data_IF_497434272192
#
_entry.id   IF_497434272192
#
_cell.length_a   1.000
_cell.length_b   1.000
_cell.length_c   1.000
_cell.angle_alpha   90.00
_cell.angle_beta   90.00
_cell.angle_gamma   90.00
#
_symmetry.space_group_name_H-M   'P 1'
#
loop_
_entity.id
_entity.type
_entity.pdbx_description
1 polymer ?
#
# COMPACT_ATOMS: atom_id res chain seq x y z
N UNK A 1 -7.31 -6.08 13.90
CA UNK A 1 -7.50 -5.96 12.46
C UNK A 1 -6.82 -4.72 11.69
N UNK A 2 -6.31 -5.05 10.26
CA UNK A 2 -5.89 -4.08 9.89
C UNK A 2 -6.14 -3.98 8.31
N UNK A 3 -6.53 -3.07 7.57
CA UNK A 3 -6.78 -3.13 5.88
C UNK A 3 -5.55 -2.18 5.24
N UNK A 4 -5.63 -2.74 4.12
CA UNK A 4 -3.57 -2.49 3.68
C UNK A 4 -3.81 -1.98 2.39
N UNK A 5 -4.75 -2.75 1.48
CA UNK A 5 -4.58 -3.11 0.13
C UNK A 5 -6.50 -2.76 -0.45
N UNK A 6 -6.63 -2.71 -1.62
CA UNK A 6 -7.96 -2.67 -2.54
C UNK A 6 -7.68 -2.67 -3.86
N UNK A 7 -8.86 -3.73 -4.31
CA UNK A 7 -9.10 -4.12 -5.26
C UNK A 7 -9.45 -2.55 -6.12
N UNK A 8 -9.39 -2.46 -7.76
CA UNK A 8 -9.56 -1.54 -8.33
C UNK A 8 -11.62 -1.37 -8.50
N UNK A 9 -11.88 -2.60 -8.49
CA UNK A 9 -13.73 -2.18 -8.31
C UNK A 9 -14.16 -2.38 -6.97
N UNK A 10 -13.31 -2.27 -5.70
CA UNK A 10 -13.11 -2.04 -4.59
C UNK A 10 -13.78 -2.85 -4.18
N UNK A 11 -13.97 -4.34 -4.47
CA UNK A 11 -14.94 -5.59 -3.98
C UNK A 11 -13.90 -6.19 -3.04
N UNK A 12 -12.32 -6.73 -3.15
CA UNK A 12 -11.40 -7.38 -2.71
C UNK A 12 -10.65 -6.38 -1.86
N UNK A 13 -10.50 -6.90 -0.42
CA UNK A 13 -9.67 -5.86 0.49
C UNK A 13 -9.02 -6.67 0.86
N UNK A 14 -7.53 -6.39 1.65
CA UNK A 14 -7.00 -6.97 1.80
C UNK A 14 -5.93 -6.38 3.15
N UNK A 15 -5.22 -7.32 4.37
CA UNK A 15 -4.69 -6.97 5.23
C UNK A 15 -4.62 -8.17 6.18
N UNK A 16 -4.99 -8.17 7.56
CA UNK A 16 -4.69 -9.12 8.41
C UNK A 16 -5.57 -8.98 9.90
N UNK A 17 -5.56 -9.70 10.14
CA UNK A 17 -6.47 -10.10 11.24
C UNK A 17 -5.68 -10.97 12.52
N UNK A 18 -6.29 -10.84 13.68
CA UNK A 18 -5.54 -10.92 15.13
C UNK A 18 -6.44 -12.38 15.65
N UNK A 19 -6.04 -13.85 15.24
CA UNK A 19 -6.32 -14.62 15.59
C UNK A 19 -5.48 -15.37 16.92
N UNK A 20 -6.28 -15.30 18.06
CA UNK A 20 -5.61 -15.42 19.19
C UNK A 20 -4.34 -14.97 19.40
N UNK A 21 -2.75 -15.30 19.02
CA UNK A 21 -2.01 -14.10 19.82
C UNK A 21 -1.39 -14.09 18.38
N UNK A 22 -1.74 -14.38 16.93
CA UNK A 22 -0.95 -14.33 15.84
C UNK A 22 -1.60 -13.74 14.79
N UNK A 23 -0.80 -12.78 13.90
CA UNK A 23 -1.37 -11.94 12.96
C UNK A 23 -1.55 -13.15 12.16
N UNK A 24 -2.43 -13.02 10.92
CA UNK A 24 -3.21 -13.56 10.11
C UNK A 24 -3.24 -12.80 8.72
N UNK A 25 -2.64 -13.48 7.83
CA UNK A 25 -3.10 -12.92 6.60
C UNK A 25 -4.71 -12.83 6.09
N UNK A 26 -5.14 -11.80 5.98
CA UNK A 26 -7.13 -12.00 5.29
C UNK A 26 -7.22 -11.76 4.16
N UNK A 27 -8.02 -11.72 3.28
CA UNK A 27 -8.70 -10.96 1.97
C UNK A 27 -10.35 -11.23 2.30
N UNK A 28 -10.81 -10.18 2.50
CA UNK A 28 -12.66 -9.56 2.61
C UNK A 28 -12.90 -9.34 0.97
N UNK A 29 -13.85 -10.18 0.49
CA UNK A 29 -14.87 -10.10 -0.80
C UNK A 29 -16.03 -10.06 -0.42
N UNK A 30 -16.91 -8.93 -0.54
CA UNK A 30 -18.09 -8.52 0.12
C UNK A 30 -18.52 -8.61 1.39
N UNK A 31 -19.28 -9.64 1.51
CA UNK A 31 -19.38 -9.80 3.15
C UNK A 31 -18.88 -11.03 3.85
N UNK A 32 -17.64 -11.53 2.87
CA UNK A 32 -17.33 -12.97 3.36
C UNK A 32 -15.50 -12.23 3.48
N UNK A 33 -15.05 -12.81 4.80
CA UNK A 33 -14.02 -12.83 4.89
C UNK A 33 -12.48 -14.31 4.77
N UNK A 34 -11.48 -14.43 4.35
CA UNK A 34 -11.20 -15.67 4.39
C UNK A 34 -9.42 -15.01 5.15
N UNK A 35 -9.02 -16.05 5.78
CA UNK A 35 -7.87 -16.13 6.00
C UNK A 35 -7.05 -16.98 4.88
N UNK A 36 -6.09 -16.34 4.94
CA UNK A 36 -5.20 -17.16 3.73
C UNK A 36 -4.22 -17.82 4.29
N UNK A 37 -3.72 -18.94 3.19
CA UNK A 37 -3.10 -19.88 3.61
C UNK A 37 -1.55 -19.66 4.53
N UNK A 38 -1.05 -19.84 5.50
CA UNK A 38 0.10 -19.24 5.67
C UNK A 38 1.20 -20.71 5.93
N UNK A 39 2.05 -20.61 4.81
CA UNK A 39 2.57 -22.22 4.26
C UNK A 39 4.20 -22.29 5.61
N UNK A 40 3.83 -23.02 6.24
CA UNK A 40 5.28 -23.29 7.43
C UNK A 40 5.03 -22.00 8.39
N UNK A 41 4.17 -21.43 8.75
CA UNK A 41 4.65 -20.22 9.45
C UNK A 41 3.70 -20.03 10.30
N UNK A 42 3.54 -18.61 11.32
CA UNK A 42 2.77 -19.15 12.63
C UNK A 42 1.82 -17.48 12.21
N UNK A 43 2.38 -16.59 11.32
CA UNK A 43 2.07 -15.33 11.33
C UNK A 43 2.24 -14.23 9.79
N UNK A 44 1.13 -13.62 9.52
CA UNK A 44 1.81 -12.76 8.02
C UNK A 44 0.68 -11.95 7.68
N UNK A 45 0.88 -11.17 6.88
CA UNK A 45 -0.09 -10.21 6.40
C UNK A 45 -0.09 -10.10 5.09
N UNK A 46 -1.37 -9.63 4.46
CA UNK A 46 -1.27 -9.66 2.75
C UNK A 46 -1.39 -8.26 2.72
N UNK A 47 -0.02 -7.80 2.20
CA UNK A 47 -0.06 -6.41 2.15
C UNK A 47 -0.79 -5.28 0.50
N UNK A 48 -1.21 -5.99 -0.50
CA UNK A 48 -1.60 -5.67 -1.58
C UNK A 48 -2.28 -6.10 -2.41
N UNK A 49 -3.08 -6.14 -3.51
CA UNK A 49 -3.95 -7.17 -4.27
C UNK A 49 -3.81 -6.20 -5.53
N UNK A 50 -4.16 -7.26 -6.79
CA UNK A 50 -4.27 -7.19 -8.11
C UNK A 50 -5.51 -6.14 -8.18
N UNK A 51 -5.67 -5.29 -9.59
CA UNK A 51 -6.53 -4.65 -9.67
C UNK A 51 -7.46 -5.73 -9.74
N UNK A 52 -7.60 -6.53 -10.54
CA UNK A 52 -9.23 -7.62 -10.72
C UNK A 52 -9.26 -8.30 -9.71
N UNK A 53 -8.65 -8.18 -8.58
CA UNK A 53 -9.02 -8.47 -7.28
C UNK A 53 -8.42 -10.30 -6.96
N UNK A 54 -7.61 -11.03 -8.04
CA UNK A 54 -7.46 -12.21 -8.11
C UNK A 54 -6.29 -12.70 -7.75
N UNK A 55 -4.91 -11.57 -7.24
CA UNK A 55 -4.25 -11.66 -6.66
C UNK A 55 -3.78 -11.29 -5.61
N UNK A 56 -2.98 -11.54 -4.48
CA UNK A 56 -2.87 -10.91 -3.35
C UNK A 56 -1.51 -11.18 -3.08
N UNK A 57 -0.68 -10.33 -2.63
CA UNK A 57 0.72 -10.35 -2.07
C UNK A 57 1.45 -9.99 -0.77
N UNK A 58 2.34 -10.64 0.08
CA UNK A 58 2.66 -10.12 1.00
C UNK A 58 3.46 -11.17 2.01
N UNK A 59 3.42 -11.06 2.83
CA UNK A 59 4.84 -12.08 3.96
C UNK A 59 4.03 -13.03 4.90
N UNK A 60 4.34 -14.35 4.84
CA UNK A 60 4.41 -14.88 5.98
C UNK A 60 5.73 -15.52 6.96
N UNK A 61 5.79 -15.64 7.74
CA UNK A 61 6.95 -16.67 8.17
C UNK A 61 6.69 -17.04 9.99
N UNK A 62 7.53 -17.76 10.53
CA UNK A 62 7.43 -18.27 11.73
C UNK A 62 8.12 -16.91 12.80
N UNK A 63 7.80 -16.92 13.59
CA UNK A 63 8.42 -15.86 14.91
C UNK A 63 9.46 -14.85 14.83
N UNK A 64 8.80 -13.59 14.31
CA UNK A 64 9.51 -12.22 14.48
C UNK A 64 10.43 -12.13 13.59
N UNK A 65 11.07 -13.16 12.74
CA UNK A 65 12.60 -12.87 12.01
C UNK A 65 13.08 -14.03 10.93
N UNK A 66 11.46 -14.79 10.62
CA UNK A 66 11.98 -15.71 9.76
C UNK A 66 10.55 -15.31 8.76
N UNK A 67 10.81 -13.90 7.91
CA UNK A 67 9.28 -14.46 6.81
C UNK A 67 9.89 -14.20 5.66
N UNK A 68 9.15 -14.64 4.78
CA UNK A 68 8.74 -14.99 3.25
C UNK A 68 7.96 -14.36 2.76
N UNK A 69 8.12 -13.94 1.38
CA UNK A 69 7.05 -12.24 0.68
C UNK A 69 6.39 -14.20 0.41
N UNK A 70 4.79 -14.40 0.03
CA UNK A 70 3.67 -14.99 -0.32
C UNK A 70 3.03 -14.52 -1.66
N UNK A 71 2.51 -15.26 -2.29
CA UNK A 71 1.63 -15.12 -3.69
C UNK A 71 0.33 -16.00 -3.65
N UNK A 72 -0.82 -15.14 -2.78
CA UNK A 72 -2.12 -16.20 -2.79
C UNK A 72 -3.03 -15.87 -3.87
N UNK A 73 -3.12 -16.67 -4.30
CA UNK A 73 -4.64 -16.18 -5.10
C UNK A 73 -5.81 -15.92 -4.52
N UNK A 74 -6.98 -15.33 -4.62
CA UNK A 74 -8.17 -15.14 -4.00
C UNK A 74 -8.94 -16.15 -3.49
N UNK A 75 -8.44 -17.24 -3.52
CA UNK A 75 -8.99 -18.45 -2.32
C UNK A 75 -8.40 -18.86 -1.47
N UNK A 76 -7.06 -17.81 -1.27
CA UNK A 76 -6.19 -17.97 -0.22
C UNK A 76 -5.57 -19.05 -0.12
N UNK A 77 -5.51 -19.59 -1.17
CA UNK A 77 -3.82 -20.68 -1.83
C UNK A 77 -2.92 -20.06 -2.22
N UNK A 78 -1.60 -20.49 -1.28
CA UNK A 78 -0.57 -20.19 -1.20
C UNK A 78 0.28 -20.66 -2.82
N UNK A 79 0.12 -19.92 -3.76
CA UNK A 79 1.33 -20.34 -4.86
C UNK A 79 2.90 -20.46 -5.52
N UNK A 80 3.09 -19.27 -4.42
CA UNK A 80 4.76 -19.08 -4.49
C UNK A 80 4.97 -18.70 -3.40
N UNK A 81 6.38 -18.90 -3.09
CA UNK A 81 7.23 -17.99 -2.07
C UNK A 81 8.47 -17.61 -2.80
N UNK A 82 8.51 -16.20 -2.60
CA UNK A 82 10.01 -15.89 -3.45
C UNK A 82 11.27 -16.35 -2.99
N UNK A 83 11.08 -17.28 -2.80
CA UNK A 83 12.66 -18.15 -2.10
C UNK A 83 13.66 -17.53 -3.55
N UNK A 84 14.14 -15.98 -2.76
CA UNK A 84 15.70 -15.69 -3.50
C UNK A 84 16.82 -16.24 -3.69
N UNK A 85 17.67 -16.20 -4.84
CA UNK A 85 18.72 -16.39 -5.18
C UNK A 85 19.92 -16.09 -4.02
N UNK A 86 20.03 -17.15 -3.53
CA UNK A 86 21.64 -17.24 -2.47
C UNK A 86 21.55 -16.14 -1.29
N UNK A 87 21.03 -16.25 0.01
CA UNK A 87 21.07 -15.58 1.03
C UNK A 87 20.74 -14.09 1.24
N UNK A 88 19.75 -13.38 0.77
CA UNK A 88 19.39 -12.07 0.75
C UNK A 88 17.82 -12.80 0.41
N UNK A 89 16.67 -12.79 1.17
CA UNK A 89 15.56 -13.23 1.46
C UNK A 89 14.52 -12.02 0.93
N UNK A 90 13.71 -11.96 0.08
CA UNK A 90 12.72 -11.35 0.11
C UNK A 90 12.03 -10.99 1.39
N UNK A 91 11.88 -9.94 2.39
CA UNK A 91 11.02 -10.22 3.89
C UNK A 91 9.62 -10.09 3.55
N UNK A 92 9.43 -8.88 2.61
CA UNK A 92 8.07 -8.10 1.92
C UNK A 92 8.01 -8.22 1.20
N UNK A 93 6.73 -8.52 0.16
CA UNK A 93 6.12 -7.97 -0.67
C UNK A 93 5.51 -7.06 -0.60
N UNK A 94 5.09 -6.05 -0.84
CA UNK A 94 4.62 -4.43 -0.72
C UNK A 94 3.35 -3.91 -1.40
N UNK A 95 3.82 -3.99 -2.60
CA UNK A 95 3.14 -3.69 -4.03
C UNK A 95 2.83 -4.75 -4.99
N UNK A 96 1.82 -4.13 -5.83
CA UNK A 96 2.18 -5.12 -7.02
C UNK A 96 1.25 -4.52 -8.22
N UNK A 97 1.67 -4.90 -9.47
CA UNK A 97 1.21 -4.39 -10.39
C UNK A 97 -0.86 -4.93 -11.11
N UNK A 98 -1.55 -4.04 -12.02
CA UNK A 98 -2.58 -4.21 -12.30
C UNK A 98 -2.99 -6.31 -12.50
N UNK A 99 -1.78 -6.97 -12.65
CA UNK A 99 -1.94 -8.09 -12.99
C UNK A 99 -1.21 -9.28 -11.93
N UNK A 100 -0.61 -8.48 -11.29
CA UNK A 100 -0.07 -9.03 -9.99
C UNK A 100 0.94 -9.71 -10.66
N UNK A 101 1.44 -9.51 -11.44
CA UNK A 101 2.84 -10.16 -11.94
C UNK A 101 3.92 -9.40 -11.81
N UNK A 102 4.10 -8.37 -11.10
CA UNK A 102 5.47 -7.46 -10.50
C UNK A 102 5.50 -6.98 -9.39
N UNK A 103 6.35 -6.98 -8.47
CA UNK A 103 5.91 -7.12 -7.27
C UNK A 103 7.34 -6.23 -6.78
N UNK A 104 7.00 -4.91 -5.64
CA UNK A 104 8.29 -4.52 -5.16
C UNK A 104 8.14 -4.69 -3.84
N UNK A 105 9.52 -4.47 -3.13
CA UNK A 105 8.99 -4.83 -1.96
C UNK A 105 10.71 -4.60 -0.75
N UNK A 106 10.79 -5.36 -0.03
CA UNK A 106 11.89 -5.34 1.02
C UNK A 106 12.65 -6.51 0.56
N UNK A 107 14.19 -6.34 0.74
CA UNK A 107 14.92 -7.78 1.15
C UNK A 107 15.52 -7.76 2.54
N UNK A 108 15.97 -8.59 3.31
CA UNK A 108 16.36 -8.94 4.13
C UNK A 108 17.64 -8.28 4.44
N UNK A 109 18.53 -7.66 3.31
CA UNK A 109 19.52 -6.63 3.79
C UNK A 109 18.87 -5.10 4.04
N UNK A 110 17.43 -5.14 4.00
CA UNK A 110 16.78 -3.78 4.09
C UNK A 110 16.67 -2.91 2.82
N UNK A 111 17.46 -3.78 1.56
CA UNK A 111 17.14 -3.14 0.62
C UNK A 111 15.84 -3.07 -0.39
N UNK A 112 15.43 -2.03 -1.32
CA UNK A 112 14.39 -2.11 -1.98
C UNK A 112 14.22 -2.60 -3.35
N UNK A 113 13.27 -3.74 -3.48
CA UNK A 113 13.77 -4.88 -4.14
C UNK A 113 12.28 -4.79 -4.98
N UNK A 114 12.66 -5.45 -6.74
CA UNK A 114 11.81 -5.13 -7.68
C UNK A 114 11.28 -6.70 -8.47
N UNK A 115 10.15 -7.47 -8.60
CA UNK A 115 10.77 -8.70 -9.13
C UNK A 115 9.27 -8.51 -10.10
N UNK A 116 9.46 -9.63 -11.22
CA UNK A 116 8.92 -10.24 -12.24
C UNK A 116 8.39 -11.61 -12.37
N UNK A 117 7.33 -11.82 -11.72
CA UNK A 117 6.38 -13.06 -11.76
C UNK A 117 6.41 -13.45 -13.14
N UNK A 118 6.67 -14.41 -14.17
CA UNK A 118 6.61 -15.29 -15.08
C UNK A 118 7.05 -16.72 -15.02
N UNK A 119 7.08 -17.01 -16.40
CA UNK A 119 7.26 -18.40 -16.61
C UNK A 119 8.67 -18.86 -15.60
N UNK A 120 9.85 -17.62 -15.32
CA UNK A 120 11.00 -17.64 -14.57
C UNK A 120 10.09 -16.28 -13.74
N UNK A 121 11.01 -16.80 -12.35
CA UNK A 121 11.33 -15.42 -11.37
C UNK A 121 12.00 -14.93 -11.89
N UNK A 122 12.04 -13.38 -12.21
CA UNK A 122 13.64 -12.61 -12.15
C UNK A 122 13.03 -10.89 -10.86
N UNK A 123 14.51 -10.84 -10.39
CA UNK A 123 14.47 -9.64 -9.68
C UNK A 123 15.45 -8.73 -9.62
N UNK A 124 15.28 -7.79 -8.86
CA UNK A 124 16.76 -6.64 -8.76
C UNK A 124 16.61 -5.76 -7.55
N UNK A 125 17.75 -6.54 -7.02
CA UNK A 125 18.04 -5.74 -5.30
C UNK A 125 19.07 -4.53 -5.67
N UNK A 126 18.51 -3.47 -5.16
CA UNK A 126 19.29 -2.27 -5.04
C UNK A 126 20.46 -1.84 -4.45
N UNK A 127 21.10 -1.07 -4.46
CA UNK A 127 22.45 -0.76 -4.09
C UNK A 127 21.84 0.13 -2.39
N UNK A 128 21.30 -0.19 -1.33
CA UNK A 128 21.42 0.93 -0.44
C UNK A 128 19.75 0.31 0.82
N UNK A 129 19.87 1.10 1.60
CA UNK A 129 18.98 0.76 2.90
C UNK A 129 17.31 1.33 2.64
N UNK A 130 16.43 0.76 2.06
CA UNK A 130 15.31 1.17 1.79
C UNK A 130 14.10 0.11 1.45
N UNK A 131 12.78 0.58 1.27
CA UNK A 131 11.96 -0.60 0.90
C UNK A 131 11.37 -0.08 -1.03
N UNK A 132 10.49 -0.72 -1.95
CA UNK A 132 9.90 -0.69 -2.43
C UNK A 132 8.07 -0.74 -2.35
N UNK A 133 7.46 0.61 -2.69
CA UNK A 133 6.29 0.86 -1.45
C UNK A 133 5.42 0.55 -2.46
N UNK A 134 5.29 1.68 -3.19
CA UNK A 134 4.05 1.39 -4.46
C UNK A 134 4.78 1.51 -6.08
N UNK A 135 3.98 0.85 -7.06
CA UNK A 135 4.07 0.29 -8.24
C UNK A 135 3.04 1.21 -8.73
N UNK A 136 3.33 1.63 -10.37
CA UNK A 136 2.52 1.93 -11.08
C UNK A 136 1.57 0.63 -11.83
N UNK A 137 0.28 1.11 -12.33
CA UNK A 137 -0.65 -0.37 -12.56
C UNK A 137 -0.29 -1.03 -13.86
N UNK A 138 0.49 -0.26 -14.86
CA UNK A 138 1.68 -0.81 -16.14
C UNK A 138 2.38 -1.56 -15.55
N UNK A 139 2.79 -1.46 -14.34
CA UNK A 139 4.50 -2.06 -13.75
C UNK A 139 5.71 -1.52 -14.07
N UNK A 140 5.83 -0.62 -15.00
CA UNK A 140 6.96 0.32 -15.66
C UNK A 140 7.50 1.27 -14.74
N UNK A 141 6.86 1.82 -13.57
CA UNK A 141 7.43 2.53 -12.75
C UNK A 141 7.46 2.00 -10.82
N UNK A 142 7.98 2.00 -10.54
CA UNK A 142 7.94 1.85 -9.04
C UNK A 142 8.99 2.66 -7.71
N UNK A 143 7.96 3.29 -7.01
CA UNK A 143 8.15 4.13 -5.69
C UNK A 143 8.68 3.38 -4.53
N UNK A 144 9.51 4.14 -3.79
CA UNK A 144 9.90 3.40 -2.39
C UNK A 144 10.79 4.98 -1.77
N UNK A 145 11.69 4.18 -0.92
CA UNK A 145 12.91 5.22 -0.30
C UNK A 145 14.26 3.83 -0.61
N UNK A 146 14.97 5.28 -1.08
CA UNK A 146 16.40 4.91 -0.24
C UNK A 146 17.29 5.77 -0.19
N UNK A 147 18.17 5.03 1.05
CA UNK A 147 18.79 5.93 2.54
C UNK A 147 18.08 7.18 2.98
N UNK A 148 16.42 7.02 3.33
CA UNK A 148 15.40 8.20 3.74
C UNK A 148 15.26 8.74 2.72
N UNK A 149 15.86 9.14 1.86
CA UNK A 149 15.14 9.81 0.59
C UNK A 149 13.52 9.24 -0.35
N UNK A 150 13.37 9.85 -0.96
CA UNK A 150 12.27 9.11 -1.74
C UNK A 150 12.55 8.95 -3.24
N UNK A 151 12.04 8.09 -3.76
CA UNK A 151 13.19 7.69 -5.29
C UNK A 151 11.73 6.85 -6.05
N UNK A 152 11.96 6.74 -7.04
CA UNK A 152 11.75 6.19 -8.35
C UNK A 152 12.10 5.52 -9.03
N UNK A 153 12.36 4.16 -9.99
CA UNK A 153 12.81 3.42 -10.25
C UNK A 153 12.16 2.97 -11.53
N UNK A 154 12.90 2.36 -12.35
CA UNK A 154 12.17 1.90 -14.31
C UNK A 154 12.40 0.22 -13.79
N UNK A 155 11.12 -0.19 -13.67
CA UNK A 155 11.23 -1.74 -13.29
C UNK A 155 12.07 -2.75 -14.21
N UNK A 156 12.51 -2.26 -15.58
CA UNK A 156 12.89 -3.40 -16.41
C UNK A 156 14.08 -3.40 -16.52
N UNK A 157 14.77 -2.25 -16.12
CA UNK A 157 16.36 -2.24 -15.77
C UNK A 157 16.68 -1.55 -14.27
N UNK A 158 16.12 -1.44 -13.40
CA UNK A 158 15.69 -0.66 -11.96
C UNK A 158 17.08 0.53 -11.84
N UNK A 159 16.94 1.10 -13.04
CA UNK A 159 17.76 1.97 -13.48
C UNK A 159 16.92 3.40 -12.11
N UNK A 160 16.95 3.65 -11.16
CA UNK A 160 17.07 5.08 -10.72
C UNK A 160 16.26 6.42 -11.46
N UNK A 161 15.01 7.01 -11.85
CA UNK A 161 14.66 8.21 -12.65
C UNK A 161 14.21 8.88 -12.09
N UNK A 162 14.01 9.38 -10.88
CA UNK A 162 14.13 10.33 -9.88
C UNK A 162 13.96 10.24 -8.28
N UNK A 163 14.30 11.21 -7.99
CA UNK A 163 15.04 11.11 -6.37
C UNK A 163 14.23 12.65 -5.69
N UNK A 164 14.07 12.89 -4.67
CA UNK A 164 13.94 13.77 -3.59
C UNK A 164 14.74 13.81 -2.44
N UNK A 165 15.19 14.55 -2.11
CA UNK A 165 14.95 14.66 -0.57
C UNK A 165 14.20 15.52 0.50
N UNK A 166 13.31 16.14 -0.31
CA UNK A 166 12.42 16.98 0.31
C UNK A 166 11.85 15.69 1.17
N UNK A 167 11.36 14.52 0.54
CA UNK A 167 10.29 13.51 1.48
C UNK A 167 11.24 12.62 1.87
N UNK A 168 11.35 12.97 3.06
CA UNK A 168 11.85 12.01 4.38
C UNK A 168 11.13 10.92 4.46
N UNK A 169 11.36 10.14 4.45
CA UNK A 169 10.63 8.37 4.62
C UNK A 169 10.22 7.93 3.41
N UNK A 170 10.11 8.50 2.07
CA UNK A 170 10.04 7.85 0.88
C UNK A 170 8.65 8.21 0.22
N UNK A 171 8.62 8.11 -1.02
CA UNK A 171 7.24 8.16 -1.89
C UNK A 171 6.64 6.23 -1.47
N UNK A 172 5.40 6.64 -1.18
CA UNK A 172 4.71 5.34 -0.38
C UNK A 172 3.27 5.04 -1.16
N UNK A 173 3.75 5.70 -2.51
CA UNK A 173 2.47 5.05 -3.70
C UNK A 173 2.74 6.05 -4.98
N UNK A 174 2.37 5.26 -6.07
CA UNK A 174 2.39 5.87 -7.24
C UNK A 174 0.97 5.87 -7.95
N UNK A 175 0.25 6.70 -8.57
CA UNK A 175 -0.73 5.92 -9.30
C UNK A 175 -0.39 5.09 -10.75
N UNK A 176 -1.63 5.29 -11.05
CA UNK A 176 -1.36 3.91 -12.36
C UNK A 176 -0.41 4.28 -13.76
N UNK A 177 -1.01 5.92 -13.76
CA UNK A 177 -0.53 5.99 -15.21
C UNK A 177 0.98 6.40 -14.53
N UNK A 178 1.69 6.38 -13.35
CA UNK A 178 3.12 6.88 -12.98
C UNK A 178 3.13 8.27 -12.54
N UNK A 179 2.67 9.29 -12.83
CA UNK A 179 2.24 10.41 -13.29
C UNK A 179 2.48 11.59 -11.52
N UNK A 180 1.80 11.22 -10.85
CA UNK A 180 1.51 11.04 -9.52
C UNK A 180 2.21 10.33 -8.61
N UNK A 181 3.16 10.90 -7.74
CA UNK A 181 4.21 10.24 -6.13
C UNK A 181 3.30 10.73 -4.93
N UNK A 182 3.18 10.15 -3.85
CA UNK A 182 2.58 10.08 -2.75
C UNK A 182 3.64 10.23 -1.89
N UNK A 183 4.08 11.08 -0.44
CA UNK A 183 5.03 10.91 0.31
C UNK A 183 5.01 11.49 1.26
N UNK A 184 5.76 11.75 2.83
CA UNK A 184 5.98 12.58 3.48
C UNK A 184 6.92 13.28 3.24
N UNK A 185 6.76 14.60 3.81
CA UNK A 185 7.79 15.95 3.35
C UNK A 185 8.36 16.25 4.92
N UNK A 186 9.96 16.19 4.82
CA UNK A 186 10.74 16.45 5.59
C UNK A 186 10.53 17.74 6.75
N UNK A 187 10.02 18.35 6.77
CA UNK A 187 9.96 19.61 7.42
C UNK A 187 7.97 20.01 7.00
N UNK A 188 7.98 20.17 8.91
CA UNK A 188 7.08 20.45 8.97
C UNK A 188 5.24 19.71 9.01
N UNK A 189 5.34 18.36 8.93
CA UNK A 189 4.44 17.65 8.65
C UNK A 189 3.37 17.46 7.97
N UNK A 190 3.91 18.21 6.55
CA UNK A 190 3.25 18.03 5.74
C UNK A 190 3.01 17.07 4.64
N UNK A 191 2.26 16.34 3.74
CA UNK A 191 2.86 15.40 2.90
C UNK A 191 2.74 16.14 1.46
N UNK A 192 3.19 15.81 0.55
CA UNK A 192 3.48 16.02 -0.73
C UNK A 192 3.19 15.08 -1.53
N UNK A 193 2.22 15.30 -2.40
CA UNK A 193 2.34 15.38 -4.13
C UNK A 193 3.04 15.92 -4.77
N UNK A 194 4.19 15.02 -5.28
CA UNK A 194 4.47 15.37 -6.64
C UNK A 194 4.29 14.64 -7.94
N UNK A 195 3.79 15.82 -8.92
CA UNK A 195 3.52 15.47 -10.53
C UNK A 195 4.98 15.17 -10.88
N UNK A 196 4.77 14.21 -11.58
CA UNK A 196 5.71 14.54 -12.84
C UNK A 196 6.58 15.85 -13.78
N UNK A 197 5.29 17.01 -13.86
CA UNK A 197 6.18 17.86 -13.91
C UNK A 197 6.89 18.61 -13.11
N UNK A 198 7.32 18.18 -11.60
CA UNK A 198 8.78 18.74 -10.95
C UNK A 198 7.57 19.77 -9.93
N UNK A 199 7.02 20.06 -9.84
CA UNK A 199 5.52 21.07 -9.36
C UNK A 199 5.40 19.91 -8.04
N UNK A 200 5.99 20.98 -6.74
CA UNK A 200 5.74 20.62 -5.31
C UNK A 200 4.20 21.65 -5.08
N UNK A 201 3.18 20.19 -4.53
CA UNK A 201 2.02 20.62 -4.10
C UNK A 201 2.09 20.61 -2.74
N UNK A 202 2.44 21.88 -1.75
CA UNK A 202 2.10 21.95 -0.51
C UNK A 202 0.67 22.02 0.12
N UNK A 203 0.30 21.08 0.78
CA UNK A 203 -0.82 20.79 1.47
C UNK A 203 -0.97 21.47 2.59
N UNK A 204 -1.87 22.45 2.82
CA UNK A 204 -2.04 23.45 3.87
C UNK A 204 -3.44 22.42 4.98
N UNK A 205 -3.24 22.75 5.72
CA UNK A 205 -4.51 22.22 7.00
C UNK A 205 -4.45 21.41 8.57
N UNK A 206 -3.04 21.14 8.93
CA UNK A 206 -2.49 20.27 10.08
C UNK A 206 -2.91 18.84 9.59
N UNK A 207 -2.03 18.20 10.92
CA UNK A 207 -1.28 16.96 10.13
C UNK A 207 -2.36 15.79 9.19
N UNK A 208 -2.16 16.01 8.22
CA UNK A 208 -2.13 14.50 7.20
C UNK A 208 -1.59 13.29 7.02
N UNK A 209 -1.08 12.36 7.36
CA UNK A 209 -1.01 11.18 6.70
C UNK A 209 -1.35 10.49 5.74
N UNK A 210 -1.01 11.21 4.72
CA UNK A 210 -1.35 10.93 3.08
C UNK A 210 -0.54 9.55 2.27
N UNK A 211 -1.47 8.29 2.88
CA UNK A 211 -1.23 7.02 2.40
C UNK A 211 -1.46 6.33 1.32
N UNK A 212 -2.26 7.06 -0.18
CA UNK A 212 -2.64 6.38 -1.63
C UNK A 212 -2.58 7.52 -2.18
N UNK A 213 -3.09 7.37 -3.75
CA UNK A 213 -2.96 7.89 -4.80
C UNK A 213 -3.40 7.52 -5.58
N UNK A 214 -4.72 8.41 -6.59
CA UNK A 214 -5.39 7.94 -8.05
C UNK A 214 -5.57 8.71 -9.14
N UNK A 215 -5.30 8.11 -9.82
CA UNK A 215 -4.74 8.84 -11.61
C UNK A 215 -5.89 9.83 -11.80
N UNK A 216 -6.95 9.29 -11.58
CA UNK A 216 -8.27 9.78 -12.61
C UNK A 216 -8.43 11.14 -11.87
N UNK A 217 -7.63 11.95 -10.35
CA UNK A 217 -8.24 13.07 -10.25
C UNK A 217 -6.96 13.57 -9.36
N UNK A 218 -5.83 13.17 -9.02
CA UNK A 218 -5.21 13.41 -8.06
C UNK A 218 -5.40 13.27 -6.74
N UNK A 219 -5.91 12.47 -6.14
CA UNK A 219 -6.59 12.35 -4.99
C UNK A 219 -5.48 11.56 -3.87
N UNK A 220 -4.98 12.33 -3.19
CA UNK A 220 -4.19 11.96 -2.19
C UNK A 220 -5.17 11.28 -1.28
N UNK A 221 -5.03 10.33 0.25
CA UNK A 221 -6.21 10.36 0.90
C UNK A 221 -5.18 9.93 2.47
N UNK A 222 -5.43 10.97 3.31
CA UNK A 222 -4.82 10.65 4.75
C UNK A 222 -5.84 10.61 5.89
N UNK A 223 -5.09 11.03 6.71
CA UNK A 223 -5.46 11.25 8.26
C UNK A 223 -6.05 12.55 8.76
N UNK A 224 -7.23 13.65 8.76
CA UNK A 224 -7.14 14.06 9.77
C UNK A 224 -8.07 13.99 10.79
N UNK A 225 -7.11 14.30 12.12
CA UNK A 225 -7.47 14.64 13.41
C UNK A 225 -8.65 13.66 13.75
N UNK A 226 -9.75 13.56 12.83
CA UNK A 226 -11.10 12.81 13.54
C UNK A 226 -11.77 12.53 12.00
N UNK A 227 -11.02 12.52 11.11
CA UNK A 227 -11.47 12.53 9.47
C UNK A 227 -10.89 11.59 8.73
N UNK A 228 -11.05 10.90 7.15
CA UNK A 228 -10.40 10.54 6.37
C UNK A 228 -10.70 11.83 5.78
N UNK A 229 -9.24 12.34 4.76
CA UNK A 229 -9.46 13.63 4.09
C UNK A 229 -8.90 13.02 2.81
N UNK A 230 -9.43 13.97 1.67
CA UNK A 230 -9.17 13.96 0.34
C UNK A 230 -8.66 15.32 -0.11
N UNK A 231 -7.64 15.20 -1.22
CA UNK A 231 -7.16 16.82 -1.85
C UNK A 231 -7.19 16.05 -2.76
N UNK A 232 -6.96 17.37 -4.08
CA UNK A 232 -7.72 17.52 -5.06
C UNK A 232 -6.43 18.60 -5.56
N UNK A 233 -6.75 18.72 -6.97
CA UNK A 233 -5.32 19.40 -7.37
C UNK A 233 -5.10 20.73 -7.12
N UNK A 234 -5.87 21.01 -6.35
CA UNK A 234 -6.38 22.51 -5.62
C UNK A 234 -5.19 22.55 -4.45
N UNK A 235 -4.91 21.47 -3.91
CA UNK A 235 -4.12 21.64 -2.85
C UNK A 235 -4.87 22.21 -1.55
N UNK A 236 -6.79 21.90 -1.34
CA UNK A 236 -6.85 22.15 -0.56
C UNK A 236 -8.00 20.98 0.13
N UNK A 237 -7.97 20.77 1.03
CA UNK A 237 -8.59 19.10 1.65
C UNK A 237 -10.28 19.53 1.07
N UNK A 238 -10.05 18.60 0.56
CA UNK A 238 -11.96 18.43 0.24
C UNK A 238 -11.99 17.41 1.15
N UNK A 239 -12.84 18.14 2.06
CA UNK A 239 -13.57 17.54 3.69
C UNK A 239 -14.71 15.98 2.50
N UNK A 240 -14.21 15.29 3.18
CA UNK A 240 -15.37 14.02 2.57
C UNK A 240 -16.53 14.31 3.62
N UNK A 241 -17.28 14.80 3.19
CA UNK A 241 -19.00 15.52 3.58
C UNK A 241 -19.85 14.68 4.01
N UNK A 242 -19.45 13.19 2.86
CA UNK A 242 -20.29 12.49 2.79
C UNK A 242 -20.00 10.25 2.43
N UNK A 243 -19.61 10.84 3.73
CA UNK A 243 -19.49 9.67 4.70
C UNK A 243 -20.69 9.09 4.53
N UNK A 244 -21.42 8.16 3.51
CA UNK A 244 -22.77 7.56 3.36
C UNK A 244 -22.63 6.78 4.16
N UNK A 245 -21.75 5.74 4.57
CA UNK A 245 -21.98 4.45 4.92
C UNK A 245 -21.28 4.31 6.86
N UNK A 246 -22.52 3.93 7.24
CA UNK A 246 -22.93 3.33 8.68
C UNK A 246 -21.77 3.50 9.88
N UNK A 247 -22.29 4.52 11.11
CA UNK A 247 -22.05 3.84 12.24
C UNK A 247 -20.31 4.26 12.65
N UNK A 248 -20.04 5.27 12.36
CA UNK A 248 -18.19 5.65 13.15
C UNK A 248 -18.83 7.13 14.00
N UNK A 249 -19.61 7.46 14.43
CA UNK A 249 -19.91 8.43 15.46
C UNK A 249 -19.67 7.73 16.57
N UNK A 250 -18.52 8.28 16.80
CA UNK A 250 -17.50 7.89 18.30
C UNK A 250 -16.64 7.29 18.35
N UNK A 251 -15.95 7.24 16.74
CA UNK A 251 -14.34 6.77 16.45
C UNK A 251 -13.81 7.47 16.97
N UNK A 252 -12.59 7.00 17.70
CA UNK A 252 -11.54 8.13 18.03
C UNK A 252 -10.17 8.41 17.34
N UNK A 253 -10.40 7.48 16.47
CA UNK A 253 -9.23 7.64 14.85
C UNK A 253 -10.08 6.97 13.97
N UNK A 254 -10.02 7.46 12.83
CA UNK A 254 -9.94 6.75 11.25
C UNK A 254 -8.92 6.91 10.45
N UNK A 255 -8.23 5.68 10.06
CA UNK A 255 -7.16 5.51 9.21
C UNK A 255 -7.45 4.91 7.83
N UNK A 256 -7.03 6.48 6.67
CA UNK A 256 -6.73 5.47 5.29
C UNK A 256 -5.81 4.51 5.14
N UNK A 257 -6.19 3.35 4.76
CA UNK A 257 -5.02 2.66 4.10
C UNK A 257 -4.72 2.89 2.67
N UNK A 258 -5.88 2.86 1.59
CA UNK A 258 -5.46 2.66 0.00
C UNK A 258 -6.99 3.54 -0.80
N UNK A 259 -6.45 3.44 -1.79
CA UNK A 259 -7.95 4.63 -2.65
C UNK A 259 -7.93 3.41 -4.21
N UNK A 260 -8.74 3.40 -4.61
CA UNK A 260 -9.03 2.53 -5.81
C UNK A 260 -8.34 3.44 -7.27
N UNK A 261 -7.89 2.90 -8.04
CA UNK A 261 -7.35 3.70 -9.26
C UNK A 261 -8.12 4.70 -9.98
N UNK A 262 -9.66 4.83 -10.23
CA UNK A 262 -10.29 5.87 -10.10
C UNK A 262 -10.58 6.46 -9.16
N UNK A 263 -10.17 6.61 -8.18
CA UNK A 263 -10.16 7.66 -6.77
C UNK A 263 -11.37 7.81 -6.11
N UNK A 264 -12.54 7.03 -6.25
CA UNK A 264 -13.70 6.73 -5.64
C UNK A 264 -14.20 5.66 -4.60
N UNK A 265 -13.03 4.92 -4.42
CA UNK A 265 -13.26 4.26 -3.29
C UNK A 265 -12.06 4.16 -2.08
N UNK A 266 -12.02 4.83 -1.03
CA UNK A 266 -11.47 4.54 0.07
C UNK A 266 -11.50 3.38 1.05
N UNK A 267 -10.27 2.56 1.59
CA UNK A 267 -10.56 1.79 2.81
C UNK A 267 -9.53 2.00 3.79
N UNK A 268 -10.51 1.61 4.88
CA UNK A 268 -8.76 1.76 6.29
C UNK A 268 -9.63 0.78 7.09
N UNK A 269 -9.47 2.10 8.37
CA UNK A 269 -9.43 1.41 9.39
C UNK A 269 -10.17 2.04 10.44
N UNK A 270 -11.19 2.39 11.17
CA UNK A 270 -11.64 3.35 12.45
C UNK A 270 -11.23 2.38 13.31
N UNK A 271 -11.03 2.93 14.92
CA UNK A 271 -10.72 3.19 15.57
C UNK A 271 -12.09 3.40 16.87
N UNK A 272 -13.05 2.49 17.48
CA UNK A 272 -14.03 2.49 18.11
C UNK A 272 -13.82 3.05 19.62
N UNK A 273 -14.70 3.64 20.33
CA UNK A 273 -14.24 3.92 21.57
C UNK A 273 -13.94 2.53 22.32
N UNK A 274 -12.76 2.49 23.23
CA UNK A 274 -11.95 1.21 23.99
C UNK A 274 -12.96 -0.04 23.72
N UNK A 275 -14.56 -0.69 23.76
CA UNK A 275 -14.93 -1.59 23.96
C UNK A 275 -15.57 -2.08 22.47
N UNK A 276 -15.47 -1.49 21.32
CA UNK A 276 -15.94 -2.00 20.20
C UNK A 276 -14.94 -2.34 18.94
N UNK A 277 -13.11 -2.18 19.41
CA UNK A 277 -12.60 -2.93 18.31
C UNK A 277 -12.33 -1.77 17.47
N UNK A 278 -11.18 -2.20 16.16
CA UNK A 278 -10.76 -1.74 15.43
C UNK A 278 -11.22 -2.44 14.05
N UNK A 279 -12.40 -1.64 13.45
CA UNK A 279 -13.77 -2.02 12.77
C UNK A 279 -13.04 -1.83 10.95
N UNK A 280 -12.97 -2.38 9.85
CA UNK A 280 -12.42 -1.64 8.55
C UNK A 280 -13.73 -1.32 8.26
N UNK A 281 -13.21 -0.15 7.07
CA UNK A 281 -14.36 0.69 6.86
C UNK A 281 -13.90 0.72 5.01
N UNK A 282 -15.32 1.00 3.87
CA UNK A 282 -14.98 1.11 2.74
C UNK A 282 -15.93 2.26 2.51
N UNK A 283 -15.68 3.40 1.87
CA UNK A 283 -16.25 4.61 1.91
C UNK A 283 -15.92 4.52 0.12
N UNK A 284 -17.62 4.79 -0.20
CA UNK A 284 -17.68 5.24 -2.02
C UNK A 284 -18.16 6.42 -1.48
N UNK A 285 -17.09 7.39 -2.51
CA UNK A 285 -17.10 8.53 -2.75
C UNK A 285 -18.19 8.65 -3.99
N UNK A 286 -18.66 10.17 -3.54
CA UNK A 286 -19.89 10.09 -4.39
C UNK A 286 -19.46 10.80 -6.17
N UNK A 287 -20.19 10.73 -7.21
CA UNK A 287 -20.52 11.60 -7.82
C UNK A 287 -19.75 12.78 -8.38
#
# INVERSE_FOLDING_TARGET
MDVLGVSDDGKTIVGKVLLGTEWQPCVWFGSQSQVLEIPDGAEGQAEAVSDDGQRVVGWAGSSVNTRVSIHWDRSGTAFGTFEFLGESQLVRALACDDSGDVVVGEAGSGAPVVCHIGPSLSCVEMVGSGAGLGLSGDGKIWVGNISGTAAAWRTSDAVMIWTSTQLMGGATAITDDGSVLVGALAVGGFYGVVADDGVDFPLTGGIPQAVAGSAASWVAVGNCPTEACKWDNSGAPLVIQEVVAADYQGATLVTAADITADGTIIVGVANGPFSEGRRPYRLKLGP
#
